data_IF_755521410514
#
_entry.id   IF_755521410514
#
_cell.length_a   1.000
_cell.length_b   1.000
_cell.length_c   1.000
_cell.angle_alpha   90.00
_cell.angle_beta   90.00
_cell.angle_gamma   90.00
#
_symmetry.space_group_name_H-M   'P 1'
#
loop_
_entity.id
_entity.type
_entity.pdbx_description
1 polymer ?
#
# COMPACT_ATOMS: atom_id res chain seq x y z
N UNK A 1 38.60 -25.42 87.15
CA UNK A 1 36.51 -25.00 86.60
C UNK A 1 36.71 -25.04 85.73
N UNK A 2 35.93 -25.54 84.91
CA UNK A 2 35.83 -25.68 83.28
C UNK A 2 34.44 -25.60 82.81
N UNK A 3 34.05 -23.88 82.25
CA UNK A 3 33.08 -24.18 81.35
C UNK A 3 32.95 -24.41 80.05
N UNK A 4 31.81 -25.31 79.82
CA UNK A 4 32.11 -25.65 78.41
C UNK A 4 30.93 -24.68 77.83
N UNK A 5 31.69 -23.99 76.78
CA UNK A 5 30.98 -23.28 75.67
C UNK A 5 30.15 -23.92 74.54
N UNK A 6 28.82 -24.21 74.62
CA UNK A 6 28.38 -24.65 73.66
C UNK A 6 27.85 -23.71 72.53
N UNK A 7 28.45 -23.48 71.12
CA UNK A 7 28.66 -22.74 69.59
C UNK A 7 26.98 -23.49 69.20
N UNK A 8 26.48 -23.04 68.93
CA UNK A 8 25.44 -23.30 68.27
C UNK A 8 25.26 -23.14 66.61
N UNK A 9 25.96 -23.93 66.12
CA UNK A 9 25.60 -23.52 64.14
C UNK A 9 23.77 -23.26 63.71
N UNK A 10 23.35 -22.21 63.73
CA UNK A 10 22.59 -21.55 62.94
C UNK A 10 22.33 -21.88 61.55
N UNK A 11 22.28 -23.44 60.83
CA UNK A 11 22.51 -22.93 59.09
C UNK A 11 20.97 -22.54 59.12
N UNK A 12 21.31 -21.38 58.66
CA UNK A 12 19.84 -21.02 57.75
C UNK A 12 19.85 -21.72 56.21
N UNK A 13 18.86 -22.35 55.83
CA UNK A 13 18.24 -22.40 54.48
C UNK A 13 17.50 -21.92 53.93
N UNK A 14 18.75 -21.01 53.09
CA UNK A 14 18.17 -20.11 51.86
C UNK A 14 17.02 -21.13 50.98
N UNK A 15 15.95 -21.48 51.07
CA UNK A 15 14.92 -21.63 49.87
C UNK A 15 15.07 -20.47 49.05
N UNK A 16 15.77 -20.94 47.88
CA UNK A 16 15.81 -20.70 46.35
C UNK A 16 14.09 -20.96 46.11
N UNK A 17 13.29 -20.39 46.39
CA UNK A 17 12.04 -20.32 45.38
C UNK A 17 12.63 -19.84 44.29
N UNK A 18 12.67 -21.30 43.29
CA UNK A 18 13.08 -20.96 41.89
C UNK A 18 11.10 -21.06 41.63
N UNK A 19 10.80 -19.94 41.23
CA UNK A 19 9.01 -19.20 40.93
C UNK A 19 9.22 -20.07 39.57
N UNK A 20 8.72 -21.49 39.51
CA UNK A 20 8.53 -22.37 38.14
C UNK A 20 7.48 -21.54 37.52
N UNK A 21 7.74 -21.26 36.79
CA UNK A 21 7.08 -20.46 35.84
C UNK A 21 5.56 -21.45 35.54
N UNK A 22 4.38 -21.16 35.53
CA UNK A 22 3.29 -22.42 35.71
C UNK A 22 3.03 -22.05 33.85
N UNK A 23 3.90 -23.24 33.29
CA UNK A 23 3.91 -23.51 32.11
C UNK A 23 2.56 -24.72 31.42
N UNK A 24 1.80 -24.85 32.58
CA UNK A 24 0.56 -25.42 32.20
C UNK A 24 -0.36 -24.87 31.45
N UNK A 25 -0.42 -25.51 30.40
CA UNK A 25 -1.39 -25.01 29.00
C UNK A 25 -2.66 -23.90 29.64
N UNK A 26 -3.04 -23.23 30.22
CA UNK A 26 -3.97 -22.48 30.56
C UNK A 26 -5.52 -22.79 30.07
N UNK A 27 -5.85 -24.23 30.19
CA UNK A 27 -7.13 -24.50 29.57
C UNK A 27 -8.10 -23.18 28.95
N UNK A 28 -8.88 -22.81 27.74
CA UNK A 28 -9.24 -22.26 27.49
C UNK A 28 -8.92 -21.32 26.99
N UNK A 29 -7.95 -21.00 26.51
CA UNK A 29 -7.29 -19.72 25.49
C UNK A 29 -7.39 -20.21 23.85
N UNK A 30 -7.27 -19.48 23.05
CA UNK A 30 -6.72 -19.56 21.87
C UNK A 30 -5.23 -19.13 21.77
N UNK A 31 -4.91 -20.60 21.34
CA UNK A 31 -3.20 -20.74 21.25
C UNK A 31 -2.52 -19.50 20.32
N UNK A 32 -2.72 -19.11 19.29
CA UNK A 32 -2.30 -17.97 18.56
C UNK A 32 -3.30 -16.75 18.29
N UNK A 33 -2.93 -15.86 17.75
CA UNK A 33 -3.57 -14.56 17.54
C UNK A 33 -3.06 -13.68 16.42
N UNK A 34 -3.44 -13.61 15.21
CA UNK A 34 -2.79 -12.92 14.19
C UNK A 34 -3.76 -11.70 14.20
N UNK A 35 -3.12 -10.43 13.81
CA UNK A 35 -3.46 -9.16 13.44
C UNK A 35 -3.94 -9.51 12.27
N UNK A 36 -4.89 -8.94 11.30
CA UNK A 36 -5.04 -8.81 10.00
C UNK A 36 -5.33 -7.68 9.59
N UNK A 37 -4.40 -7.14 8.95
CA UNK A 37 -4.64 -5.54 7.48
C UNK A 37 -4.50 -5.64 6.40
N UNK A 38 -4.99 -4.54 6.24
CA UNK A 38 -5.00 -4.29 4.50
C UNK A 38 -4.70 -3.25 4.10
N UNK A 39 -4.53 -2.41 3.17
CA UNK A 39 -4.15 -1.76 2.61
C UNK A 39 -5.75 -1.03 2.42
N UNK A 40 -6.33 0.44 2.90
CA UNK A 40 -7.16 0.79 2.26
C UNK A 40 -7.14 1.87 1.70
N UNK A 41 -8.05 3.22 1.68
CA UNK A 41 -7.96 4.28 0.60
C UNK A 41 -7.27 5.14 1.42
N UNK A 42 -7.10 5.32 2.79
CA UNK A 42 -6.71 5.89 3.64
C UNK A 42 -5.29 5.45 4.84
N UNK A 43 -4.67 4.10 3.87
CA UNK A 43 -3.83 3.53 4.51
C UNK A 43 -3.56 2.23 4.79
N UNK A 44 -2.92 1.56 5.38
CA UNK A 44 -2.83 0.64 5.83
C UNK A 44 -3.49 0.46 7.39
N UNK A 45 -4.45 -0.72 7.76
CA UNK A 45 -5.02 -0.87 8.87
C UNK A 45 -5.11 -1.98 9.48
N UNK A 46 -5.55 -1.84 10.55
CA UNK A 46 -6.34 -3.88 11.14
C UNK A 46 -7.95 -3.32 10.62
N UNK A 47 -8.06 -4.28 10.48
CA UNK A 47 -9.17 -4.70 9.60
C UNK A 47 -10.10 -5.76 10.12
N UNK A 48 -8.82 -6.60 11.25
CA UNK A 48 -9.47 -8.02 12.19
C UNK A 48 -8.42 -8.59 12.65
N UNK A 49 -8.85 -9.92 13.26
CA UNK A 49 -7.98 -10.30 13.53
C UNK A 49 -8.39 -11.91 13.41
N UNK A 50 -7.20 -13.14 13.70
CA UNK A 50 -7.87 -14.56 13.39
C UNK A 50 -7.17 -15.34 14.78
N UNK A 51 -8.25 -15.51 15.80
CA UNK A 51 -7.88 -16.65 16.88
C UNK A 51 -7.91 -18.11 16.57
N UNK A 52 -6.43 -18.69 16.86
CA UNK A 52 -6.24 -20.24 16.64
C UNK A 52 -6.48 -20.72 18.04
N UNK A 53 -7.74 -21.77 17.61
CA UNK A 53 -7.66 -23.40 19.15
C UNK A 53 -7.14 -24.12 19.02
N UNK A 54 -7.13 -25.01 19.66
CA UNK A 54 -6.46 -26.06 19.89
C UNK A 54 -6.79 -26.80 18.37
N UNK A 55 -8.77 -27.30 18.40
CA UNK A 55 -9.60 -27.68 17.83
C UNK A 55 -10.10 -27.06 17.12
N UNK A 56 -10.83 -27.58 16.38
CA UNK A 56 -12.22 -27.08 15.39
C UNK A 56 -13.14 -26.26 16.23
N UNK A 57 -13.26 -25.31 16.04
CA UNK A 57 -14.66 -24.49 16.78
C UNK A 57 -16.09 -24.96 15.95
N UNK A 58 -16.57 -25.67 16.92
CA UNK A 58 -18.69 -25.78 16.36
C UNK A 58 -19.01 -24.91 17.07
N UNK A 59 -19.36 -23.87 15.49
CA UNK A 59 -20.30 -22.97 15.36
C UNK A 59 -20.65 -22.57 14.13
N UNK A 60 -22.05 -22.64 13.72
CA UNK A 60 -22.90 -22.39 12.57
C UNK A 60 -23.21 -21.11 12.62
N UNK A 61 -22.95 -20.26 13.93
CA UNK A 61 -23.89 -18.97 14.04
C UNK A 61 -22.87 -17.94 13.96
N UNK A 62 -23.26 -16.56 13.75
CA UNK A 62 -23.00 -15.33 14.06
C UNK A 62 -21.82 -15.07 15.50
N UNK A 63 -21.12 -14.90 15.42
CA UNK A 63 -20.37 -15.04 16.86
C UNK A 63 -19.57 -13.48 17.18
N UNK A 64 -20.11 -12.64 16.68
CA UNK A 64 -19.95 -11.03 17.28
C UNK A 64 -20.50 -10.93 18.21
N UNK A 65 -21.13 -11.50 19.07
CA UNK A 65 -21.77 -11.24 20.25
C UNK A 65 -21.37 -12.04 21.49
N UNK A 66 -20.45 -12.98 21.14
CA UNK A 66 -18.91 -13.70 21.71
C UNK A 66 -17.94 -13.32 21.86
N UNK A 67 -17.74 -11.84 21.56
CA UNK A 67 -16.04 -11.14 21.50
C UNK A 67 -16.91 -9.42 21.60
N UNK A 68 -15.73 -8.70 22.34
CA UNK A 68 -15.65 -7.67 22.39
C UNK A 68 -13.73 -7.11 21.97
N UNK A 69 -13.69 -6.29 21.53
CA UNK A 69 -12.49 -6.21 21.18
C UNK A 69 -12.09 -4.59 21.25
N UNK A 70 -10.72 -3.89 22.33
CA UNK A 70 -10.35 -3.13 22.22
C UNK A 70 -8.68 -2.66 21.74
N UNK A 71 -8.56 -1.30 21.25
CA UNK A 71 -7.15 -1.40 21.10
C UNK A 71 -6.92 -0.28 22.47
N UNK A 72 -5.58 -0.47 23.08
CA UNK A 72 -5.10 0.35 24.03
C UNK A 72 -3.51 0.74 22.80
N UNK A 73 -4.02 2.32 23.48
CA UNK A 73 -2.19 3.19 22.92
C UNK A 73 -2.08 4.32 23.30
N UNK A 74 -1.25 4.45 24.21
CA UNK A 74 -0.82 5.60 24.67
C UNK A 74 -1.39 5.79 26.47
N UNK A 75 -2.06 4.16 26.68
CA UNK A 75 -2.80 4.20 27.60
C UNK A 75 -4.02 4.66 27.98
N UNK A 76 -4.54 4.86 26.32
CA UNK A 76 -5.75 5.55 25.82
C UNK A 76 -6.97 3.98 25.28
N UNK A 77 -7.76 2.90 25.94
CA UNK A 77 -8.42 2.20 25.76
C UNK A 77 -9.95 2.73 25.12
N UNK A 78 -9.67 1.81 23.47
CA UNK A 78 -10.75 2.59 22.42
C UNK A 78 -11.56 1.12 22.01
N UNK A 79 -13.13 1.11 22.17
CA UNK A 79 -13.52 0.00 21.24
C UNK A 79 -12.92 -0.13 19.76
N UNK A 80 -13.21 -1.29 19.20
CA UNK A 80 -13.07 -1.63 17.84
C UNK A 80 -14.76 -2.04 17.13
N UNK A 81 -15.34 -1.44 16.61
CA UNK A 81 -16.44 -1.84 15.99
C UNK A 81 -16.35 -3.10 15.20
N UNK A 82 -17.13 -4.73 15.63
CA UNK A 82 -17.12 -5.50 15.25
C UNK A 82 -18.24 -5.70 14.03
N UNK A 83 -17.56 -6.15 12.79
CA UNK A 83 -18.64 -5.90 11.30
C UNK A 83 -19.02 -7.56 11.47
N UNK A 84 -18.10 -8.26 11.43
CA UNK A 84 -18.63 -9.82 11.42
C UNK A 84 -17.23 -11.05 12.31
N UNK A 85 -18.14 -12.02 12.76
CA UNK A 85 -17.30 -13.02 13.29
C UNK A 85 -17.69 -14.08 13.05
N UNK A 86 -16.71 -15.14 12.73
CA UNK A 86 -16.99 -16.61 12.20
C UNK A 86 -16.05 -17.49 12.23
N UNK A 87 -16.29 -18.66 12.02
CA UNK A 87 -15.17 -19.65 12.14
C UNK A 87 -14.54 -20.29 10.97
N UNK A 88 -13.47 -20.01 10.37
CA UNK A 88 -12.46 -20.56 9.12
C UNK A 88 -11.32 -21.67 9.26
N UNK A 89 -10.98 -21.91 8.29
CA UNK A 89 -10.17 -23.08 8.14
C UNK A 89 -8.51 -22.41 8.23
N UNK A 90 -8.70 -20.84 7.57
CA UNK A 90 -7.16 -20.32 7.15
C UNK A 90 -7.11 -18.84 8.52
N UNK A 91 -6.08 -18.67 8.85
CA UNK A 91 -6.63 -16.88 9.74
C UNK A 91 -6.20 -16.11 8.47
N UNK A 92 -7.45 -15.70 8.08
CA UNK A 92 -7.52 -15.17 6.84
C UNK A 92 -9.08 -14.51 6.88
N UNK A 93 -9.51 -13.54 6.39
CA UNK A 93 -10.70 -12.98 5.91
C UNK A 93 -11.51 -13.94 4.87
N UNK A 94 -12.62 -14.30 4.83
CA UNK A 94 -13.44 -14.94 3.73
C UNK A 94 -14.54 -14.36 3.45
N UNK A 95 -15.08 -14.43 2.25
CA UNK A 95 -16.65 -14.05 1.98
C UNK A 95 -18.05 -15.08 2.76
N UNK A 96 -17.26 -16.14 3.17
CA UNK A 96 -18.12 -17.30 3.45
C UNK A 96 -17.48 -18.22 4.73
N UNK A 97 -17.86 -18.38 5.70
CA UNK A 97 -17.29 -18.91 6.78
C UNK A 97 -16.91 -20.59 6.53
N UNK A 98 -16.16 -21.14 6.87
CA UNK A 98 -15.47 -22.24 6.47
C UNK A 98 -15.06 -23.05 7.53
N UNK A 99 -15.75 -24.40 8.13
CA UNK A 99 -15.32 -25.44 9.19
C UNK A 99 -13.54 -24.91 9.03
N UNK A 100 -13.27 -25.10 10.89
CA UNK A 100 -11.71 -25.06 10.59
C UNK A 100 -11.52 -24.39 12.49
N UNK A 101 -10.58 -24.34 12.51
CA UNK A 101 -10.03 -24.14 14.13
C UNK A 101 -9.54 -22.71 14.65
N UNK A 102 -9.97 -21.66 13.34
CA UNK A 102 -9.52 -20.15 13.70
C UNK A 102 -11.40 -19.18 13.79
N UNK A 103 -11.34 -18.29 14.59
CA UNK A 103 -12.73 -17.87 14.43
C UNK A 103 -11.72 -16.85 14.21
N UNK A 104 -12.42 -15.58 12.62
CA UNK A 104 -12.19 -14.52 12.45
C UNK A 104 -13.57 -13.33 12.61
N UNK A 105 -12.39 -12.10 13.37
CA UNK A 105 -13.18 -11.28 14.16
C UNK A 105 -12.86 -10.41 12.90
N UNK A 106 -13.89 -9.45 12.22
CA UNK A 106 -13.38 -8.46 11.06
C UNK A 106 -14.32 -6.70 11.45
N UNK A 107 -13.29 -5.99 11.52
CA UNK A 107 -13.58 -5.01 12.26
C UNK A 107 -13.45 -3.65 11.02
N UNK A 108 -14.73 -2.55 11.94
CA UNK A 108 -15.18 -1.75 10.75
C UNK A 108 -14.05 -0.61 10.34
N UNK A 109 -13.16 -0.62 8.96
CA UNK A 109 -12.15 -0.04 8.62
C UNK A 109 -12.10 1.63 8.64
N UNK A 110 -13.31 2.06 8.94
CA UNK A 110 -13.41 3.75 9.73
C UNK A 110 -13.16 3.80 10.77
N UNK A 111 -12.98 3.09 11.82
CA UNK A 111 -12.71 2.99 13.13
C UNK A 111 -11.47 4.36 13.55
N UNK A 112 -11.57 5.06 13.89
CA UNK A 112 -10.24 6.21 14.39
C UNK A 112 -9.07 5.67 14.80
N UNK A 113 -9.40 4.42 15.76
CA UNK A 113 -8.25 3.30 15.93
C UNK A 113 -7.86 2.10 15.25
N UNK A 114 -8.37 2.54 13.60
CA UNK A 114 -7.97 1.25 12.82
C UNK A 114 -6.17 0.93 12.45
N UNK A 115 -5.82 2.60 12.44
CA UNK A 115 -4.75 2.62 11.76
C UNK A 115 -3.32 1.65 12.80
N UNK A 116 -2.14 0.83 12.02
CA UNK A 116 -0.95 0.54 12.05
C UNK A 116 -0.01 1.73 12.82
N UNK A 117 -0.33 2.64 12.13
CA UNK A 117 1.33 3.77 12.22
C UNK A 117 0.36 4.80 12.30
N UNK A 118 1.20 6.24 12.82
CA UNK A 118 1.52 7.66 12.45
C UNK A 118 2.11 8.14 11.47
N UNK A 119 1.60 8.83 10.37
CA UNK A 119 2.57 10.02 9.49
C UNK A 119 3.39 10.93 10.38
N UNK A 120 4.90 10.91 10.09
CA UNK A 120 5.79 12.02 10.25
C UNK A 120 5.58 12.50 8.72
N UNK A 121 5.29 13.47 9.62
CA UNK A 121 5.33 14.83 8.15
C UNK A 121 6.74 15.26 8.15
N UNK A 122 7.71 15.33 7.24
CA UNK A 122 8.94 15.48 6.93
C UNK A 122 9.23 16.81 5.81
N UNK A 123 8.90 18.18 6.84
CA UNK A 123 8.90 19.44 5.27
C UNK A 123 10.46 19.02 5.52
N UNK A 124 10.96 19.39 3.77
CA UNK A 124 11.88 19.58 3.61
C UNK A 124 11.84 21.25 3.78
N UNK A 125 13.13 21.87 3.96
CA UNK A 125 13.36 23.24 3.40
C UNK A 125 12.55 24.03 2.04
N UNK A 126 12.72 24.86 1.93
CA UNK A 126 11.87 25.69 0.69
C UNK A 126 13.02 24.98 -0.26
N UNK A 127 12.61 24.99 -1.31
CA UNK A 127 12.85 24.47 -2.14
C UNK A 127 12.91 25.41 -4.06
N UNK A 128 13.43 25.33 -4.52
CA UNK A 128 13.77 26.21 -5.65
C UNK A 128 13.24 25.78 -7.29
N UNK A 129 12.09 26.07 -7.55
CA UNK A 129 11.55 25.34 -8.95
C UNK A 129 11.56 26.12 -9.83
N UNK A 130 11.36 25.89 -10.81
CA UNK A 130 11.18 26.88 -12.26
C UNK A 130 9.16 26.47 -12.46
N UNK A 131 8.58 27.71 -12.79
CA UNK A 131 7.43 27.96 -12.72
C UNK A 131 7.30 28.67 -14.13
N UNK A 132 5.34 29.28 -14.53
CA UNK A 132 5.18 30.55 -15.28
C UNK A 132 4.79 31.09 -14.67
N UNK A 133 5.33 32.56 -15.07
CA UNK A 133 4.16 33.65 -13.72
C UNK A 133 2.48 33.60 -14.52
N UNK A 134 1.78 35.02 -14.56
CA UNK A 134 0.84 35.00 -14.87
C UNK A 134 0.71 35.77 -16.54
N UNK A 135 2.29 36.03 -17.19
CA UNK A 135 2.29 36.24 -18.37
C UNK A 135 3.18 35.46 -19.22
N UNK A 136 3.03 33.81 -18.62
CA UNK A 136 4.02 32.65 -19.30
C UNK A 136 5.91 32.89 -19.23
N UNK A 137 6.22 34.10 -18.49
CA UNK A 137 7.50 34.25 -18.49
C UNK A 137 8.20 32.85 -17.23
N UNK A 138 8.99 32.44 -17.69
CA UNK A 138 9.81 31.56 -16.61
C UNK A 138 10.49 32.37 -15.15
N UNK A 139 9.96 31.73 -14.36
CA UNK A 139 9.95 32.71 -12.64
C UNK A 139 10.68 31.35 -12.15
N UNK A 140 11.72 31.46 -11.02
CA UNK A 140 11.65 30.67 -9.91
C UNK A 140 11.00 30.65 -9.09
N UNK A 141 9.94 30.10 -8.05
CA UNK A 141 10.09 29.86 -7.36
C UNK A 141 10.10 28.74 -5.90
N UNK A 142 9.73 29.53 -4.71
CA UNK A 142 9.98 28.54 -3.59
C UNK A 142 8.71 27.29 -3.21
N UNK A 143 9.21 26.93 -3.01
CA UNK A 143 7.69 25.78 -1.93
C UNK A 143 8.67 24.77 -1.27
N UNK A 144 7.96 24.37 0.01
CA UNK A 144 7.99 23.67 0.71
C UNK A 144 7.86 22.08 0.32
N UNK A 145 8.42 20.91 0.03
CA UNK A 145 7.84 19.66 -0.18
C UNK A 145 7.94 19.11 1.16
N UNK A 146 6.99 17.89 1.13
CA UNK A 146 6.73 17.24 2.40
C UNK A 146 6.71 16.10 1.98
N UNK A 147 7.41 15.26 2.34
CA UNK A 147 7.04 13.20 3.02
C UNK A 147 6.55 13.22 3.77
N UNK A 148 5.50 11.85 3.74
CA UNK A 148 5.17 11.26 4.72
C UNK A 148 5.33 10.01 4.83
N UNK A 149 6.58 10.38 6.16
CA UNK A 149 7.01 9.23 6.75
C UNK A 149 6.08 8.21 7.40
N UNK A 150 5.94 7.01 7.51
CA UNK A 150 4.83 5.72 8.13
C UNK A 150 6.14 5.49 9.23
N UNK A 151 5.54 5.80 10.64
CA UNK A 151 5.72 5.67 11.84
C UNK A 151 4.71 4.53 12.81
N UNK A 152 5.15 3.43 12.82
CA UNK A 152 4.52 2.33 12.53
C UNK A 152 4.75 2.08 14.30
N UNK A 153 3.16 2.02 15.18
CA UNK A 153 2.71 1.98 16.82
C UNK A 153 4.18 0.73 16.85
N UNK A 154 3.92 -0.56 16.42
CA UNK A 154 4.48 -1.55 16.69
C UNK A 154 4.33 -2.60 18.50
N UNK A 155 4.97 -2.40 19.38
CA UNK A 155 4.42 -3.32 20.95
C UNK A 155 3.48 -1.93 21.36
N UNK A 156 3.91 -0.49 20.75
CA UNK A 156 2.97 0.44 21.80
C UNK A 156 1.35 0.19 21.04
N UNK A 157 1.02 -0.48 20.60
CA UNK A 157 -0.27 -0.66 20.16
C UNK A 157 -0.57 -2.34 19.86
N UNK A 158 -1.52 -2.08 21.54
CA UNK A 158 -2.11 -3.44 21.70
C UNK A 158 -3.73 -3.83 21.60
N UNK A 159 -3.99 -4.85 20.99
CA UNK A 159 -5.30 -5.35 20.95
C UNK A 159 -5.84 -6.38 22.35
N UNK A 160 -7.00 -5.74 22.97
CA UNK A 160 -7.21 -6.49 23.88
C UNK A 160 -8.21 -7.26 23.60
N UNK A 161 -8.49 -9.07 23.71
CA UNK A 161 -9.59 -9.27 23.14
C UNK A 161 -10.07 -9.85 24.40
N UNK A 162 -12.03 -9.93 24.52
CA UNK A 162 -12.69 -10.16 25.87
C UNK A 162 -13.61 -11.20 24.64
N UNK A 163 -13.30 -12.80 25.19
CA UNK A 163 -14.63 -13.57 25.13
C UNK A 163 -15.69 -13.61 26.26
N UNK A 164 -16.37 -12.94 25.44
CA UNK A 164 -17.60 -12.97 26.56
C UNK A 164 -18.67 -14.21 26.95
N UNK A 165 -18.52 -14.59 25.87
CA UNK A 165 -19.52 -16.09 25.48
C UNK A 165 -18.48 -17.14 25.46
N UNK A 166 -19.31 -18.63 25.43
CA UNK A 166 -18.55 -19.82 25.49
C UNK A 166 -18.09 -20.18 23.91
N UNK A 167 -16.91 -20.72 23.75
CA UNK A 167 -16.67 -21.16 22.55
C UNK A 167 -16.50 -23.05 22.86
N UNK A 168 -17.30 -23.64 21.66
CA UNK A 168 -17.39 -25.51 21.71
C UNK A 168 -16.61 -25.53 20.52
N UNK A 169 -15.08 -26.44 21.23
CA UNK A 169 -14.20 -27.38 20.23
C UNK A 169 -15.14 -28.92 19.96
N UNK A 170 -14.59 -29.20 18.74
CA UNK A 170 -14.66 -30.91 17.95
C UNK A 170 -13.96 -32.01 19.20
N UNK A 171 -12.88 -31.09 20.14
CA UNK A 171 -13.17 -32.43 21.35
C UNK A 171 -13.47 -32.63 22.36
N UNK A 172 -14.68 -32.06 22.25
CA UNK A 172 -15.71 -31.63 23.34
C UNK A 172 -15.55 -30.60 24.64
N UNK A 173 -14.14 -30.04 24.27
CA UNK A 173 -13.79 -29.20 25.41
C UNK A 173 -14.98 -27.81 25.21
N UNK A 174 -15.20 -27.05 26.10
CA UNK A 174 -15.68 -25.40 25.99
C UNK A 174 -14.92 -24.78 26.32
N UNK A 175 -14.59 -23.72 25.45
CA UNK A 175 -13.72 -22.39 26.18
C UNK A 175 -14.58 -21.32 26.96
N UNK A 176 -14.30 -21.05 28.07
CA UNK A 176 -15.01 -20.07 28.89
C UNK A 176 -14.66 -18.75 28.57
N UNK A 177 -15.51 -18.22 29.69
CA UNK A 177 -14.97 -16.43 29.08
C UNK A 177 -13.55 -16.46 29.32
N UNK A 178 -12.67 -15.28 28.99
CA UNK A 178 -11.41 -14.91 28.67
C UNK A 178 -11.37 -13.82 28.25
N UNK A 179 -10.03 -13.21 28.47
CA UNK A 179 -9.10 -12.42 28.10
C UNK A 179 -7.53 -12.72 27.53
N UNK A 180 -7.72 -12.01 26.63
CA UNK A 180 -6.30 -12.12 25.76
C UNK A 180 -6.21 -10.67 25.29
N UNK A 181 -4.80 -10.42 25.28
CA UNK A 181 -4.02 -9.66 24.40
C UNK A 181 -2.88 -9.90 23.12
N UNK A 182 -2.66 -9.27 22.29
CA UNK A 182 -1.87 -9.20 20.68
C UNK A 182 -1.22 -7.79 20.68
N UNK A 183 -0.08 -8.00 20.93
CA UNK A 183 0.65 -6.36 20.45
C UNK A 183 0.71 -6.68 18.62
N UNK A 184 0.74 -4.95 18.63
CA UNK A 184 1.39 -4.58 16.69
C UNK A 184 2.18 -5.09 16.14
N UNK A 185 3.26 -5.79 17.10
CA UNK A 185 4.69 -5.98 16.52
C UNK A 185 4.69 -7.13 14.96
N UNK A 186 4.94 -6.13 13.84
CA UNK A 186 5.31 -6.71 12.54
C UNK A 186 4.51 -8.13 12.74
N UNK A 187 5.64 -8.91 13.86
CA UNK A 187 5.32 -10.64 13.52
C UNK A 187 4.19 -10.88 14.10
N UNK A 188 3.17 -9.84 14.35
CA UNK A 188 2.06 -10.53 15.10
C UNK A 188 1.06 -9.97 13.87
N UNK A 189 1.49 -9.45 12.75
CA UNK A 189 0.53 -8.76 11.73
C UNK A 189 0.84 -9.16 10.88
N UNK A 190 -0.57 -9.62 9.97
CA UNK A 190 -0.75 -10.05 8.51
C UNK A 190 -0.77 -9.22 7.63
N UNK A 191 -0.45 -8.80 6.49
CA UNK A 191 -0.70 -7.60 5.91
C UNK A 191 -0.78 -8.53 4.27
N UNK A 192 -2.58 -8.57 3.95
CA UNK A 192 -2.80 -9.06 2.72
C UNK A 192 -2.36 -8.53 1.48
N UNK A 193 -1.50 -9.35 0.73
CA UNK A 193 -0.90 -8.32 -0.15
C UNK A 193 0.68 -8.58 -0.06
N UNK A 194 0.81 -7.42 0.85
CA UNK A 194 1.84 -6.35 1.40
C UNK A 194 2.72 -7.02 1.86
N UNK A 195 2.84 -8.18 2.75
CA UNK A 195 4.12 -9.28 3.32
C UNK A 195 4.48 -9.82 2.52
N UNK A 196 4.17 -10.41 0.89
CA UNK A 196 4.64 -10.63 -0.33
C UNK A 196 5.22 -10.12 -1.08
N UNK A 197 5.41 -8.57 -0.75
CA UNK A 197 6.55 -8.05 -1.77
C UNK A 197 8.08 -8.04 -0.64
N UNK A 198 8.62 -8.42 -1.42
CA UNK A 198 10.04 -8.30 -1.75
C UNK A 198 10.46 -7.23 -1.94
N UNK A 199 11.89 -6.90 -1.20
CA UNK A 199 12.81 -5.61 -1.57
C UNK A 199 14.24 -5.94 -2.51
N UNK A 200 13.58 -5.25 -3.23
CA UNK A 200 14.43 -5.24 -4.79
C UNK A 200 15.28 -3.71 -5.44
N UNK A 201 16.52 -4.24 -5.81
CA UNK A 201 17.26 -2.68 -6.10
C UNK A 201 17.78 -3.12 -7.78
N UNK A 202 17.31 -1.90 -8.21
CA UNK A 202 17.85 -1.79 -9.72
C UNK A 202 18.54 -0.65 -9.86
N UNK A 203 20.08 -1.06 -10.40
CA UNK A 203 21.24 0.14 -10.71
C UNK A 203 21.87 0.30 -11.96
N UNK A 204 21.93 1.44 -12.74
CA UNK A 204 22.51 2.18 -13.81
C UNK A 204 24.13 2.10 -13.43
N UNK A 205 24.90 2.24 -12.04
CA UNK A 205 26.52 2.02 -11.64
C UNK A 205 25.72 1.89 -10.10
N UNK A 206 27.03 1.83 -9.41
CA UNK A 206 26.90 1.63 -8.11
C UNK A 206 26.34 2.45 -7.18
N UNK A 207 26.06 3.90 -7.67
CA UNK A 207 25.72 5.08 -7.28
C UNK A 207 24.27 5.16 -7.28
N UNK A 208 24.02 5.12 -8.86
CA UNK A 208 22.67 5.38 -9.49
C UNK A 208 21.71 3.90 -9.67
N UNK A 209 21.12 3.97 -8.38
CA UNK A 209 20.20 2.98 -8.25
C UNK A 209 18.73 3.34 -7.48
N UNK A 210 17.44 2.52 -8.21
CA UNK A 210 16.35 2.80 -8.05
C UNK A 210 15.76 1.68 -6.81
N UNK A 211 15.47 1.78 -5.60
CA UNK A 211 14.81 0.28 -4.55
C UNK A 211 13.45 0.27 -5.00
N UNK A 212 12.67 -0.69 -5.02
CA UNK A 212 11.37 -1.33 -5.25
C UNK A 212 10.98 -2.44 -4.75
N UNK A 213 9.73 -2.63 -4.73
CA UNK A 213 8.92 -3.78 -4.29
C UNK A 213 8.80 -4.41 -5.19
N UNK A 214 8.87 -5.72 -4.84
CA UNK A 214 8.64 -6.63 -6.00
C UNK A 214 7.81 -7.81 -5.50
N UNK A 215 6.67 -7.78 -5.97
CA UNK A 215 5.47 -8.95 -5.83
C UNK A 215 5.64 -10.14 -6.78
N UNK A 216 5.56 -11.43 -6.45
CA UNK A 216 5.72 -12.02 -7.26
C UNK A 216 4.27 -13.21 -6.87
N UNK A 217 3.36 -13.68 -8.09
CA UNK A 217 2.40 -14.47 -7.47
C UNK A 217 2.90 -16.04 -7.28
N UNK A 218 1.83 -16.74 -6.85
CA UNK A 218 1.98 -17.82 -6.46
C UNK A 218 2.01 -19.10 -8.11
N UNK A 219 2.93 -19.46 -8.54
CA UNK A 219 2.96 -19.89 -10.03
C UNK A 219 2.16 -20.86 -10.05
N UNK A 220 1.32 -21.26 -11.26
CA UNK A 220 0.82 -22.67 -11.57
C UNK A 220 1.83 -23.09 -12.86
N UNK A 221 2.37 -24.14 -13.37
CA UNK A 221 2.40 -24.65 -14.40
C UNK A 221 1.64 -24.33 -15.87
N UNK A 222 2.55 -23.98 -16.79
CA UNK A 222 2.06 -23.28 -17.93
C UNK A 222 0.93 -22.05 -18.10
N UNK A 223 0.98 -21.63 -16.99
CA UNK A 223 0.06 -20.36 -16.34
C UNK A 223 0.48 -18.93 -17.00
N UNK A 224 0.54 -17.93 -17.25
CA UNK A 224 1.19 -16.61 -18.10
C UNK A 224 0.24 -15.64 -17.30
N UNK A 225 1.34 -14.70 -16.56
CA UNK A 225 0.55 -13.87 -15.49
C UNK A 225 0.92 -12.21 -16.04
N UNK A 226 -0.22 -11.30 -15.77
CA UNK A 226 0.35 -9.77 -16.18
C UNK A 226 1.30 -9.33 -15.13
N UNK A 227 1.69 -7.98 -15.55
CA UNK A 227 3.02 -7.42 -14.95
C UNK A 227 2.16 -5.72 -14.80
N UNK A 228 2.54 -5.35 -13.59
CA UNK A 228 1.80 -3.93 -13.35
C UNK A 228 3.29 -3.54 -13.01
N UNK A 229 3.00 -2.41 -13.03
CA UNK A 229 3.94 -1.31 -13.00
C UNK A 229 3.67 -0.12 -12.21
N UNK A 230 3.50 0.41 -10.71
CA UNK A 230 3.08 1.20 -9.54
C UNK A 230 3.83 1.94 -9.72
N UNK A 231 3.91 3.56 -10.22
CA UNK A 231 4.48 4.71 -10.07
C UNK A 231 3.91 5.35 -8.79
N UNK A 232 4.53 5.94 -7.53
CA UNK A 232 3.67 6.64 -6.69
C UNK A 232 3.87 8.25 -6.96
N UNK A 233 2.87 8.98 -6.07
CA UNK A 233 3.30 10.48 -5.58
C UNK A 233 4.13 10.95 -5.03
N UNK A 234 3.95 12.27 -5.11
CA UNK A 234 5.19 13.33 -4.43
C UNK A 234 4.90 13.18 -2.86
N UNK A 235 3.89 12.63 -2.26
CA UNK A 235 3.95 12.46 -0.71
C UNK A 235 4.62 11.24 -0.35
N UNK A 236 5.39 9.85 -1.26
CA UNK A 236 5.62 8.77 -1.08
C UNK A 236 7.33 8.80 -1.03
N UNK A 237 7.86 10.23 -1.44
CA UNK A 237 9.47 10.28 -1.56
C UNK A 237 10.04 9.93 -0.50
N UNK A 238 10.68 8.62 -0.02
CA UNK A 238 12.21 8.23 0.35
C UNK A 238 12.81 7.31 0.84
N UNK A 239 13.22 6.72 1.45
CA UNK A 239 14.23 5.31 1.47
C UNK A 239 13.82 4.52 1.91
N UNK A 240 12.61 4.40 2.57
CA UNK A 240 11.90 3.53 3.72
C UNK A 240 11.39 2.09 2.76
N UNK A 241 11.14 2.34 1.57
CA UNK A 241 10.81 1.14 0.61
C UNK A 241 9.69 0.54 1.12
N UNK A 242 8.35 1.40 2.00
CA UNK A 242 7.17 0.98 2.17
C UNK A 242 6.24 1.87 2.14
N UNK A 243 6.28 2.77 2.31
CA UNK A 243 5.39 3.85 1.98
C UNK A 243 4.09 4.23 0.56
N UNK A 244 4.73 4.06 -0.27
CA UNK A 244 4.82 3.93 -1.20
C UNK A 244 3.48 2.87 -1.41
N UNK A 245 3.44 1.67 -1.36
CA UNK A 245 2.66 0.56 -1.39
C UNK A 245 1.38 0.44 0.06
N UNK A 246 2.01 0.72 1.14
CA UNK A 246 0.94 1.12 1.39
C UNK A 246 -0.17 2.06 2.14
N UNK A 247 0.50 3.28 1.59
CA UNK A 247 -0.85 4.66 1.84
C UNK A 247 -2.14 4.89 0.96
N UNK A 248 -1.71 4.23 -0.10
CA UNK A 248 -3.32 3.81 -0.99
C UNK A 248 -2.72 2.48 -1.53
N UNK A 249 -3.90 2.02 -2.31
CA UNK A 249 -4.33 0.75 -3.23
C UNK A 249 -3.53 0.03 -4.34
N UNK A 250 -2.55 1.72 -4.98
CA UNK A 250 -2.55 1.64 -6.54
C UNK A 250 -1.21 0.47 -6.69
N UNK A 251 -0.70 -0.19 -6.33
CA UNK A 251 0.51 -1.04 -5.67
C UNK A 251 -0.27 -2.65 -5.39
N UNK A 252 -1.61 -2.61 -5.20
CA UNK A 252 -2.18 -4.29 -4.77
C UNK A 252 -3.51 -4.18 -6.21
N UNK A 253 -3.81 -2.66 -6.76
CA UNK A 253 -5.49 -2.84 -7.00
C UNK A 253 -5.55 -3.84 -8.09
N UNK A 254 -4.79 -4.25 -8.91
CA UNK A 254 -4.64 -5.54 -9.93
C UNK A 254 -5.03 -6.92 -9.20
N UNK A 255 -4.41 -6.55 -8.32
CA UNK A 255 -4.15 -8.03 -7.13
C UNK A 255 -5.52 -8.38 -6.61
N UNK A 256 -6.40 -7.60 -5.96
CA UNK A 256 -7.62 -8.23 -6.15
C UNK A 256 -8.55 -8.90 -7.07
N UNK A 257 -8.10 -8.74 -8.41
CA UNK A 257 -9.14 -9.46 -9.71
C UNK A 257 -8.21 -10.46 -10.22
N UNK A 258 -6.70 -10.27 -10.17
CA UNK A 258 -6.14 -11.53 -10.98
C UNK A 258 -4.82 -11.74 -10.23
N UNK A 259 -4.13 -12.61 -10.13
CA UNK A 259 -2.89 -13.20 -9.43
C UNK A 259 -2.18 -12.60 -10.83
N UNK A 260 -1.18 -11.46 -10.48
CA UNK A 260 -0.06 -10.85 -10.84
C UNK A 260 1.26 -10.64 -10.62
N UNK A 261 2.06 -10.54 -11.21
CA UNK A 261 3.67 -9.76 -11.04
C UNK A 261 3.33 -8.18 -10.74
N UNK A 262 4.26 -7.50 -10.07
CA UNK A 262 3.79 -5.91 -9.28
C UNK A 262 5.22 -5.56 -9.23
N UNK A 263 5.86 -4.63 -9.70
CA UNK A 263 6.96 -3.73 -9.03
C UNK A 263 6.23 -1.94 -8.88
N UNK A 264 6.94 -1.73 -7.45
CA UNK A 264 6.73 -0.25 -7.28
C UNK A 264 7.82 -0.25 -6.57
N UNK A 265 8.76 1.33 -7.33
CA UNK A 265 9.76 1.79 -7.12
C UNK A 265 9.67 2.61 -6.74
N UNK A 266 10.43 3.19 -5.83
CA UNK A 266 10.69 4.85 -4.93
C UNK A 266 11.64 5.32 -4.92
N UNK A 267 12.03 6.44 -5.52
CA UNK A 267 12.49 7.07 -5.46
C UNK A 267 13.43 8.23 -3.77
N UNK A 268 14.01 8.28 -3.42
CA UNK A 268 14.58 8.99 -2.17
C UNK A 268 14.25 10.55 -2.53
N UNK A 269 14.95 11.40 -3.43
CA UNK A 269 15.14 12.91 -3.56
C UNK A 269 14.30 13.43 -4.51
N UNK A 270 13.47 14.57 -4.46
CA UNK A 270 12.81 15.27 -5.49
C UNK A 270 13.82 15.51 -6.72
N UNK A 271 14.64 16.13 -6.42
CA UNK A 271 15.86 16.13 -8.05
C UNK A 271 16.14 15.05 -7.73
N UNK A 272 16.95 14.30 -9.28
CA UNK A 272 17.52 13.32 -9.31
C UNK A 272 18.89 13.69 -9.29
N UNK A 273 19.54 13.14 -8.34
CA UNK A 273 21.27 13.54 -8.46
C UNK A 273 22.31 13.01 -9.59
N UNK A 274 21.40 12.48 -10.53
CA UNK A 274 22.22 12.06 -11.84
C UNK A 274 21.47 12.84 -13.29
N UNK A 275 20.66 13.81 -12.51
CA UNK A 275 20.31 14.67 -14.02
C UNK A 275 21.04 15.52 -14.50
N UNK A 276 21.14 15.80 -15.49
CA UNK A 276 22.42 16.65 -16.89
C UNK A 276 22.43 18.12 -15.70
N UNK A 277 23.41 17.85 -14.89
CA UNK A 277 24.02 18.65 -14.10
C UNK A 277 24.52 20.03 -15.13
N UNK A 278 25.10 19.86 -16.14
CA UNK A 278 25.83 20.87 -17.13
C UNK A 278 24.46 21.93 -17.28
N UNK A 279 23.27 21.48 -17.06
CA UNK A 279 21.78 21.67 -17.53
C UNK A 279 20.95 22.61 -16.61
N UNK A 280 21.71 22.43 -15.08
CA UNK A 280 20.72 23.18 -14.12
C UNK A 280 19.70 22.19 -13.70
N UNK A 281 19.08 21.13 -13.18
CA UNK A 281 17.94 20.17 -13.02
C UNK A 281 17.19 21.00 -14.40
N UNK A 282 17.32 20.72 -15.37
CA UNK A 282 17.01 20.63 -16.96
C UNK A 282 15.66 19.37 -16.73
N UNK A 283 16.38 18.59 -16.73
CA UNK A 283 15.09 17.12 -16.56
C UNK A 283 14.06 17.12 -15.64
N UNK A 284 13.86 17.81 -14.81
CA UNK A 284 12.34 17.96 -13.77
C UNK A 284 12.98 17.17 -12.72
N UNK A 285 11.50 17.12 -12.09
CA UNK A 285 11.63 16.21 -10.62
C UNK A 285 10.94 15.18 -10.48
N UNK A 286 11.19 14.11 -9.56
CA UNK A 286 10.32 13.21 -9.31
C UNK A 286 10.31 12.40 -10.63
N UNK A 287 9.31 11.65 -11.27
CA UNK A 287 9.26 10.64 -11.85
C UNK A 287 9.91 11.58 -13.54
N UNK A 288 9.94 12.87 -13.67
CA UNK A 288 10.07 13.66 -15.23
C UNK A 288 11.30 13.10 -15.52
N UNK A 289 12.43 13.08 -14.39
CA UNK A 289 14.20 12.87 -15.16
C UNK A 289 13.96 11.30 -16.10
N UNK A 290 14.55 11.74 -16.87
CA UNK A 290 15.06 10.56 -18.01
C UNK A 290 16.03 9.49 -17.45
N UNK A 291 16.97 9.84 -16.14
CA UNK A 291 17.43 8.64 -16.02
C UNK A 291 16.53 8.13 -14.78
N UNK A 292 15.75 8.26 -13.86
CA UNK A 292 14.36 7.37 -13.29
C UNK A 292 13.81 6.91 -13.62
N UNK A 293 13.55 7.52 -15.23
CA UNK A 293 12.44 6.55 -16.01
C UNK A 293 13.64 5.49 -16.77
N UNK A 294 15.05 5.64 -17.23
CA UNK A 294 15.43 4.80 -17.88
C UNK A 294 16.16 3.43 -16.32
N UNK A 295 16.39 3.90 -15.10
CA UNK A 295 15.82 2.58 -13.88
C UNK A 295 14.74 2.16 -14.04
N UNK A 296 13.66 2.72 -13.98
CA UNK A 296 12.20 1.97 -14.20
C UNK A 296 11.97 0.81 -15.53
N UNK A 297 12.92 1.19 -16.63
CA UNK A 297 12.58 0.52 -17.82
C UNK A 297 13.98 -0.68 -17.71
N UNK A 298 15.15 -0.50 -17.15
CA UNK A 298 15.70 -1.32 -16.78
C UNK A 298 15.10 -2.23 -15.90
N UNK A 299 14.65 -1.92 -14.82
CA UNK A 299 13.94 -3.12 -13.98
C UNK A 299 12.81 -3.67 -14.38
N UNK A 300 12.05 -3.16 -15.35
CA UNK A 300 11.03 -3.49 -16.18
C UNK A 300 11.50 -4.65 -17.28
N UNK A 301 13.04 -5.05 -17.83
CA UNK A 301 12.88 -5.24 -18.83
C UNK A 301 13.95 -6.79 -17.85
N UNK A 302 14.97 -6.44 -17.03
CA UNK A 302 15.18 -7.42 -15.87
C UNK A 302 14.00 -8.46 -15.48
N UNK A 303 12.98 -7.59 -15.09
CA UNK A 303 12.09 -8.61 -14.03
C UNK A 303 11.38 -9.64 -15.45
N UNK A 304 11.32 -8.95 -16.26
CA UNK A 304 10.53 -9.63 -17.63
C UNK A 304 11.58 -11.22 -18.18
N UNK A 305 12.65 -10.68 -18.26
CA UNK A 305 14.11 -11.73 -18.26
C UNK A 305 14.01 -12.59 -17.30
N UNK A 306 14.02 -12.34 -16.05
CA UNK A 306 13.85 -13.32 -14.85
C UNK A 306 12.29 -13.93 -14.82
N UNK A 307 11.51 -13.42 -15.18
CA UNK A 307 10.37 -14.27 -14.83
C UNK A 307 10.11 -14.77 -15.99
N UNK A 308 9.83 -15.94 -16.76
CA UNK A 308 9.30 -16.75 -18.00
C UNK A 308 7.56 -16.34 -18.15
N UNK A 309 7.09 -16.37 -16.83
CA UNK A 309 5.65 -16.85 -16.35
C UNK A 309 5.16 -15.10 -16.79
N UNK A 310 5.59 -14.06 -16.70
CA UNK A 310 4.95 -13.11 -17.47
C UNK A 310 4.71 -12.80 -18.86
N UNK A 311 3.41 -12.32 -18.99
CA UNK A 311 3.03 -12.31 -20.49
C UNK A 311 3.21 -11.09 -20.81
N UNK A 312 4.23 -11.38 -21.82
CA UNK A 312 4.87 -9.45 -22.07
C UNK A 312 3.68 -8.75 -23.12
N UNK A 313 2.71 -9.20 -23.36
CA UNK A 313 1.29 -9.14 -24.13
C UNK A 313 0.25 -8.00 -22.81
N UNK A 314 0.83 -8.02 -21.97
CA UNK A 314 0.04 -7.93 -20.53
C UNK A 314 0.85 -7.21 -19.97
N UNK A 315 1.69 -5.83 -20.06
CA UNK A 315 2.45 -4.79 -19.48
C UNK A 315 1.62 -3.78 -19.01
N UNK A 316 1.33 -3.13 -17.79
CA UNK A 316 0.50 -2.12 -17.44
C UNK A 316 0.92 -1.53 -16.53
N UNK A 317 1.09 -0.02 -16.65
CA UNK A 317 1.46 0.97 -16.16
C UNK A 317 0.30 1.39 -14.87
N UNK A 318 0.51 2.02 -13.93
CA UNK A 318 -0.87 2.91 -13.16
C UNK A 318 -0.35 4.07 -12.39
N UNK A 319 -0.20 5.09 -12.22
CA UNK A 319 0.17 6.47 -11.81
C UNK A 319 -0.73 7.34 -11.33
N UNK A 320 -0.18 7.70 -10.14
CA UNK A 320 -1.16 8.77 -9.47
C UNK A 320 -0.32 10.40 -9.41
N UNK A 321 -1.09 11.54 -9.48
CA UNK A 321 -0.12 12.50 -9.07
C UNK A 321 1.39 12.67 -9.95
N UNK A 322 2.41 12.61 -9.58
CA UNK A 322 3.53 12.52 -9.94
C UNK A 322 4.15 11.63 -10.82
N UNK A 323 3.38 10.17 -10.37
CA UNK A 323 3.74 8.82 -10.69
C UNK A 323 3.03 9.33 -12.14
N UNK A 324 1.40 9.88 -12.19
CA UNK A 324 1.12 9.30 -13.47
C UNK A 324 1.64 10.37 -14.70
N UNK A 325 2.81 11.61 -14.21
CA UNK A 325 3.31 12.07 -15.16
C UNK A 325 4.18 11.09 -15.44
N UNK A 326 5.07 10.02 -14.70
CA UNK A 326 6.17 9.13 -15.03
C UNK A 326 5.38 7.91 -16.07
N UNK A 327 3.86 7.79 -15.98
CA UNK A 327 3.72 6.61 -17.12
C UNK A 327 3.68 6.91 -18.13
N UNK A 328 2.98 8.83 -18.21
CA UNK A 328 3.43 9.22 -19.61
C UNK A 328 4.82 9.62 -19.97
N UNK A 329 5.34 9.51 -19.43
CA UNK A 329 7.11 9.61 -19.87
C UNK A 329 7.62 8.11 -20.27
N UNK A 330 7.36 6.87 -19.28
CA UNK A 330 7.86 5.60 -20.14
C UNK A 330 6.41 5.19 -20.97
N UNK A 331 5.19 5.94 -21.75
CA UNK A 331 4.90 4.98 -22.92
C UNK A 331 5.76 6.15 -23.78
N UNK A 332 6.33 7.52 -23.43
CA UNK A 332 6.73 7.98 -24.76
C UNK A 332 7.96 7.52 -25.05
N UNK A 333 8.44 7.06 -23.92
CA UNK A 333 10.02 6.54 -24.04
C UNK A 333 10.25 4.94 -24.86
N UNK A 334 8.74 4.56 -24.49
CA UNK A 334 8.79 3.36 -25.28
C UNK A 334 7.43 3.02 -25.76
N UNK A 335 7.18 3.37 -26.90
CA UNK A 335 5.76 3.42 -27.92
C UNK A 335 5.45 1.90 -27.69
N UNK A 336 4.21 1.54 -27.94
CA UNK A 336 4.15 0.06 -28.13
C UNK A 336 4.64 -0.88 -27.11
N UNK A 337 5.27 -0.82 -26.28
CA UNK A 337 5.54 -1.72 -25.30
C UNK A 337 4.60 -2.39 -24.53
N UNK A 338 4.00 -1.04 -23.74
CA UNK A 338 2.39 -1.67 -22.68
C UNK A 338 1.74 -1.40 -23.14
N UNK A 339 0.92 -2.27 -22.40
CA UNK A 339 -0.64 -2.85 -22.87
C UNK A 339 -1.82 -1.75 -22.40
N UNK A 340 -1.69 -1.02 -21.31
CA UNK A 340 -2.36 0.07 -20.75
C UNK A 340 -1.98 0.64 -19.97
N UNK A 341 -3.23 1.76 -19.46
CA UNK A 341 -2.20 2.77 -18.42
C UNK A 341 -3.50 3.17 -17.84
N UNK A 342 -3.56 3.60 -16.47
CA UNK A 342 -3.91 4.40 -15.38
C UNK A 342 -3.52 5.74 -15.32
N UNK A 343 -3.74 6.95 -15.48
CA UNK A 343 -3.60 8.05 -15.26
C UNK A 343 -4.14 8.73 -14.52
N UNK A 344 -3.95 8.77 -12.93
CA UNK A 344 -4.72 9.55 -11.72
C UNK A 344 -4.39 11.04 -11.34
N UNK A 345 -5.11 12.05 -11.64
CA UNK A 345 -4.62 13.52 -11.60
C UNK A 345 -3.12 14.05 -11.56
N UNK A 346 -2.57 13.41 -13.12
CA UNK A 346 -1.38 13.82 -13.41
C UNK A 346 -1.54 15.22 -14.41
N UNK A 347 -0.69 15.56 -15.17
CA UNK A 347 0.16 16.75 -15.67
C UNK A 347 -0.26 16.39 -16.86
N UNK A 348 -0.18 17.70 -17.89
CA UNK A 348 0.35 17.50 -19.47
C UNK A 348 1.48 17.16 -19.77
N UNK A 349 1.52 15.99 -20.76
CA UNK A 349 2.78 15.40 -21.23
C UNK A 349 3.75 16.72 -21.52
N UNK A 350 5.17 15.96 -20.81
CA UNK A 350 6.15 17.01 -21.11
C UNK A 350 6.37 18.27 -20.30
N UNK A 351 5.65 18.14 -19.09
CA UNK A 351 5.62 19.29 -17.74
C UNK A 351 7.32 18.72 -17.18
N UNK A 352 7.77 19.90 -17.16
CA UNK A 352 8.95 20.06 -16.30
C UNK A 352 8.94 20.71 -15.00
N UNK A 353 9.38 20.34 -13.95
CA UNK A 353 8.52 21.13 -12.38
C UNK A 353 7.55 21.49 -12.22
N UNK A 354 7.39 22.78 -12.38
CA UNK A 354 5.73 23.32 -12.18
C UNK A 354 5.46 24.07 -13.70
N UNK A 355 6.58 24.17 -14.68
CA UNK A 355 5.75 24.61 -15.97
C UNK A 355 4.68 23.97 -16.46
N UNK A 356 4.10 24.58 -17.22
CA UNK A 356 2.84 24.23 -18.04
C UNK A 356 3.78 22.57 -18.99
N UNK A 357 3.37 22.12 -19.57
CA UNK A 357 3.65 20.70 -20.92
C UNK A 357 4.14 21.35 -21.68
N UNK A 358 4.24 20.56 -23.37
CA UNK A 358 4.52 21.10 -24.41
C UNK A 358 3.74 19.74 -25.32
N UNK A 359 2.22 19.43 -24.65
CA UNK A 359 1.53 18.73 -25.38
C UNK A 359 1.18 18.98 -26.94
N UNK A 360 1.32 18.19 -27.47
CA UNK A 360 1.14 18.34 -29.17
C UNK A 360 0.43 17.32 -30.02
N UNK A 361 0.34 17.36 -31.25
CA UNK A 361 -0.31 15.78 -31.93
C UNK A 361 1.14 14.92 -32.36
N UNK A 362 2.13 15.64 -32.36
CA UNK A 362 3.20 15.71 -33.05
C UNK A 362 4.20 14.68 -32.12
N UNK A 363 3.82 15.05 -30.90
CA UNK A 363 5.03 14.26 -29.35
C UNK A 363 4.24 13.22 -29.18
N UNK A 364 2.50 13.43 -29.46
CA UNK A 364 2.41 12.48 -28.53
C UNK A 364 1.17 11.21 -29.45
N UNK A 365 1.65 11.46 -30.74
CA UNK A 365 1.48 10.22 -31.92
C UNK A 365 2.05 8.88 -31.07
N UNK A 366 2.82 9.06 -31.16
CA UNK A 366 3.70 7.57 -30.91
C UNK A 366 2.91 6.49 -30.04
N UNK A 367 2.19 7.28 -29.26
CA UNK A 367 1.22 6.50 -27.91
C UNK A 367 -0.47 6.86 -28.27
N UNK A 368 -0.71 7.17 -29.28
CA UNK A 368 -2.27 7.22 -29.61
C UNK A 368 -2.84 5.88 -29.75
N UNK A 369 -2.47 4.99 -29.57
CA UNK A 369 -2.89 3.25 -30.22
C UNK A 369 -2.73 2.95 -28.96
N UNK A 370 -1.85 3.17 -27.87
CA UNK A 370 -1.82 2.50 -26.43
C UNK A 370 -3.44 2.95 -26.00
N UNK A 371 -4.02 1.76 -25.10
CA UNK A 371 -4.95 1.40 -24.11
C UNK A 371 -4.90 2.89 -23.11
N UNK A 372 -5.39 3.85 -22.75
CA UNK A 372 -4.81 4.68 -21.47
C UNK A 372 -6.72 5.76 -20.80
N UNK A 373 -6.67 5.46 -19.29
CA UNK A 373 -7.42 6.16 -18.57
C UNK A 373 -7.55 7.26 -17.61
N UNK A 374 -7.64 8.37 -18.27
CA UNK A 374 -7.27 9.73 -17.72
C UNK A 374 -8.43 9.79 -16.41
N UNK A 375 -8.23 9.93 -15.16
CA UNK A 375 -8.79 10.41 -13.91
C UNK A 375 -8.43 11.83 -13.48
N UNK A 376 -9.66 12.52 -13.38
CA UNK A 376 -9.35 13.91 -12.62
C UNK A 376 -10.11 14.42 -12.29
N UNK A 377 -10.14 15.54 -10.95
CA UNK A 377 -10.66 16.35 -10.82
C UNK A 377 -11.01 17.23 -11.07
N UNK A 378 -12.42 18.21 -11.19
CA UNK A 378 -12.10 19.50 -12.11
C UNK A 378 -11.77 20.87 -11.41
N UNK A 379 -11.86 19.96 -9.76
CA UNK A 379 -11.80 20.76 -8.59
C UNK A 379 -10.20 21.10 -7.92
N UNK A 380 -8.91 20.14 -8.44
CA UNK A 380 -7.85 19.80 -8.51
C UNK A 380 -6.85 21.31 -8.41
N UNK A 381 -6.97 21.84 -7.22
CA UNK A 381 -5.56 23.01 -6.93
C UNK A 381 -4.48 22.43 -7.32
N UNK A 382 -3.81 20.86 -7.20
CA UNK A 382 -2.35 20.60 -6.79
C UNK A 382 -1.90 20.54 -8.28
N UNK A 383 -2.90 19.68 -9.18
CA UNK A 383 -2.15 18.86 -10.15
C UNK A 383 -3.78 19.99 -11.40
N UNK A 384 -3.50 20.77 -11.78
CA UNK A 384 -4.46 21.52 -12.74
C UNK A 384 -5.27 20.88 -13.10
N UNK A 385 -6.56 20.32 -13.85
CA UNK A 385 -7.32 19.80 -14.67
C UNK A 385 -7.05 19.55 -15.87
N UNK A 386 -6.81 21.14 -16.13
CA UNK A 386 -6.06 21.17 -17.50
C UNK A 386 -5.02 20.69 -18.52
N UNK A 387 -4.31 19.74 -17.77
CA UNK A 387 -3.73 19.09 -18.19
C UNK A 387 -3.61 17.80 -18.52
N UNK A 388 -4.82 17.14 -17.92
CA UNK A 388 -5.62 16.02 -18.62
C UNK A 388 -6.41 15.78 -19.49
N UNK A 389 -6.68 17.14 -19.53
CA UNK A 389 -8.03 17.42 -20.33
C UNK A 389 -6.91 17.59 -22.18
N UNK A 390 -6.01 18.51 -22.15
CA UNK A 390 -5.26 18.22 -23.17
C UNK A 390 -5.17 17.57 -23.33
N UNK A 391 -3.89 16.67 -22.97
CA UNK A 391 -3.52 15.44 -22.96
C UNK A 391 -4.79 14.45 -23.75
N UNK A 392 -5.60 14.44 -23.31
CA UNK A 392 -7.21 13.86 -23.99
C UNK A 392 -7.84 14.21 -25.38
N UNK A 393 -7.66 15.99 -25.40
CA UNK A 393 -8.06 16.53 -26.22
C UNK A 393 -7.45 16.38 -27.55
N UNK A 394 -5.91 16.15 -27.34
CA UNK A 394 -4.70 15.94 -28.34
C UNK A 394 -5.00 14.32 -28.65
N UNK A 395 -5.21 13.50 -27.59
CA UNK A 395 -5.37 12.19 -28.53
C UNK A 395 -6.25 11.66 -29.29
N UNK A 396 -7.26 12.52 -28.58
CA UNK A 396 -8.46 11.79 -29.53
C UNK A 396 -8.76 12.18 -30.32
N UNK A 397 -8.81 14.20 -30.08
CA UNK A 397 -9.22 14.73 -31.12
C UNK A 397 -8.52 15.39 -32.45
N UNK A 398 -7.61 15.20 -32.33
CA UNK A 398 -6.48 15.41 -33.20
C UNK A 398 -6.08 14.29 -33.91
N UNK A 399 -5.61 13.20 -32.64
CA UNK A 399 -5.03 11.77 -33.52
C UNK A 399 -5.83 10.92 -33.52
N UNK A 400 -7.45 10.72 -33.66
CA UNK A 400 -8.54 10.14 -33.44
C UNK A 400 -7.83 8.33 -32.76
N UNK A 401 -7.20 8.62 -31.47
CA UNK A 401 -6.94 7.61 -30.70
C UNK A 401 -8.31 6.98 -30.01
N UNK A 402 -8.37 5.65 -30.22
CA UNK A 402 -9.81 4.66 -29.95
C UNK A 402 -10.17 3.80 -28.94
N UNK A 403 -8.85 4.22 -28.07
CA UNK A 403 -8.72 3.19 -26.64
C UNK A 403 -8.88 4.21 -25.81
N UNK A 404 -8.51 5.81 -26.17
CA UNK A 404 -8.07 6.28 -24.77
C UNK A 404 -9.84 6.94 -23.72
N UNK A 405 -9.34 6.96 -22.48
CA UNK A 405 -10.86 7.49 -22.10
C UNK A 405 -10.40 8.35 -21.16
N UNK A 406 -11.33 9.52 -20.77
CA UNK A 406 -11.37 10.31 -19.45
C UNK A 406 -12.43 10.40 -18.78
N UNK A 407 -12.18 10.54 -17.36
CA UNK A 407 -13.61 10.51 -16.40
C UNK A 407 -12.78 11.31 -15.72
N UNK A 408 -13.48 13.01 -15.74
CA UNK A 408 -13.53 14.12 -14.46
C UNK A 408 -14.88 13.65 -13.32
N UNK A 409 -14.19 13.85 -12.46
CA UNK A 409 -14.68 13.75 -11.06
C UNK A 409 -15.35 15.17 -10.54
N UNK A 410 -15.94 15.25 -9.80
CA UNK A 410 -16.71 16.59 -8.85
C UNK A 410 -16.52 16.46 -7.77
N UNK A 411 -15.82 17.57 -6.90
CA UNK A 411 -15.89 16.57 -4.99
C UNK A 411 -16.89 17.49 -4.58
N UNK A 412 -18.21 18.29 -5.53
CA UNK A 412 -19.47 18.18 -4.61
C UNK A 412 -20.65 17.17 -4.97
N UNK A 413 -19.94 15.87 -5.33
CA UNK A 413 -20.05 14.80 -5.31
C UNK A 413 -19.38 13.95 -5.20
N UNK A 414 -18.95 14.30 -4.28
CA UNK A 414 -17.37 13.31 -3.30
C UNK A 414 -18.19 11.95 -2.51
N UNK A 415 -19.00 11.93 -2.12
CA UNK A 415 -19.79 10.57 -1.42
C UNK A 415 -20.07 9.77 -2.81
N UNK A 416 -20.95 9.79 -4.07
CA UNK A 416 -21.12 9.30 -4.93
C UNK A 416 -20.10 8.92 -5.80
N UNK A 417 -18.28 9.25 -5.40
CA UNK A 417 -17.14 9.01 -6.29
C UNK A 417 -16.10 8.87 -5.79
N UNK A 418 -16.34 8.37 -4.40
CA UNK A 418 -15.58 7.98 -3.52
C UNK A 418 -14.10 8.98 -3.30
N UNK A 419 -14.52 10.34 -3.72
CA UNK A 419 -13.51 11.37 -3.27
C UNK A 419 -14.01 12.04 -2.20
N UNK A 420 -13.22 11.69 -1.48
CA UNK A 420 -13.31 12.55 0.20
C UNK A 420 -12.30 13.65 0.12
N UNK A 421 -12.76 14.44 0.88
CA UNK A 421 -12.35 15.74 1.34
C UNK A 421 -11.14 16.59 0.37
N UNK A 422 -10.52 15.93 -0.53
CA UNK A 422 -9.79 16.27 -1.30
C UNK A 422 -9.78 16.26 -2.70
N UNK A 423 -9.64 17.08 -3.14
CA UNK A 423 -9.71 17.23 -5.01
C UNK A 423 -8.91 16.56 -5.91
N UNK A 424 -7.44 16.17 -5.32
CA UNK A 424 -6.19 15.84 -5.91
C UNK A 424 -6.55 14.28 -6.23
N UNK A 425 -7.35 13.66 -5.02
CA UNK A 425 -6.83 12.58 -4.51
C UNK A 425 -8.23 11.89 -5.46
N UNK A 426 -8.04 11.52 -7.38
CA UNK A 426 -9.01 10.34 -7.51
C UNK A 426 -8.90 9.27 -7.49
N UNK A 427 -7.85 8.77 -7.09
CA UNK A 427 -6.81 7.75 -7.17
C UNK A 427 -7.48 6.79 -5.95
N UNK A 428 -8.10 7.07 -5.14
CA UNK A 428 -8.89 6.16 -3.95
C UNK A 428 -10.10 5.82 -4.74
N UNK A 429 -10.87 6.78 -5.70
CA UNK A 429 -12.15 6.19 -6.63
C UNK A 429 -11.59 5.16 -7.61
N UNK A 430 -10.28 5.52 -8.45
CA UNK A 430 -9.87 4.66 -9.14
C UNK A 430 -9.73 3.28 -9.25
N UNK A 431 -8.79 2.92 -8.48
CA UNK A 431 -8.28 1.89 -7.74
C UNK A 431 -9.22 1.20 -7.14
N UNK A 432 -10.41 1.36 -6.50
CA UNK A 432 -11.29 0.64 -6.20
C UNK A 432 -12.60 0.22 -6.70
N UNK A 433 -12.20 0.85 -7.65
CA UNK A 433 -13.31 0.36 -8.98
C UNK A 433 -13.41 -0.46 -9.90
N UNK A 434 -13.39 -1.90 -9.35
CA UNK A 434 -14.16 -2.89 -10.21
C UNK A 434 -13.75 -2.87 -12.02
N UNK A 435 -14.34 -1.71 -12.50
CA UNK A 435 -15.10 -1.61 -14.06
C UNK A 435 -13.59 -1.08 -14.33
N UNK A 436 -12.64 -0.17 -13.60
CA UNK A 436 -11.82 0.71 -14.01
C UNK A 436 -10.42 -0.21 -13.99
N UNK A 437 -10.19 -1.16 -13.03
CA UNK A 437 -9.45 -2.34 -12.87
C UNK A 437 -9.50 -3.76 -14.19
N UNK A 438 -10.75 -4.06 -13.89
CA UNK A 438 -11.01 -5.12 -15.14
C UNK A 438 -11.01 -4.67 -16.40
N UNK A 439 -11.40 -3.38 -16.83
CA UNK A 439 -10.59 -2.92 -18.42
C UNK A 439 -9.66 -2.82 -18.58
N UNK A 440 -8.56 -2.25 -17.53
CA UNK A 440 -7.27 -1.92 -17.73
C UNK A 440 -6.54 -3.42 -17.69
N UNK A 441 -6.81 -5.05 -17.12
CA UNK A 441 -6.51 -6.15 -17.33
C UNK A 441 -7.46 -7.15 -18.48
N UNK A 442 -7.96 -6.47 -19.15
CA UNK A 442 -8.44 -6.99 -20.62
C UNK A 442 -7.28 -6.53 -21.48
N UNK A 443 -6.74 -5.47 -21.49
CA UNK A 443 -6.31 -4.87 -22.38
C UNK A 443 -4.85 -5.36 -22.62
N UNK A 444 -4.69 -5.84 -24.52
CA UNK A 444 -3.74 -6.81 -24.03
C UNK A 444 -2.67 -5.87 -25.87
N UNK A 445 -1.53 -5.82 -25.50
CA UNK A 445 -0.65 -5.65 -26.82
C UNK A 445 -1.08 -6.52 -28.10
N UNK A 446 -1.17 -5.84 -29.14
CA UNK A 446 -0.91 -6.50 -30.47
C UNK A 446 0.43 -7.02 -31.09
#
# INVERSE_FOLDING_TARGET
>A
MLRKIVIAFLLSIMALGILAQDDTPKEGKPTNITLLAEVTSSGQKITGLALEYEDYVLSSSDLRNTYQVFTLLEQQEQPRTIIRAYVNNLPEKAPQAKSGKFVIIEFDDRDTNANLYSLIIDNKNPMKFRAKDQSGHIIEIEKVQSTKIPQYYDEKLVYKIKQIGYVKLSNGKTIDRNEVIQNAERKNVRTLFIDDFSEQVVALNENNLLKYRFYHPHLTEHKKYPLTIFLHGSGQVGSDNIAHIISNKGAISTLQYEPGFVLAPQYNTIFDPFDDKNHGQKGGIHWQTKNRANLVLKMIDETVQQNPAIDEKRIYLIGLSRGSEGVLNLLLMRPNFFAGALLASGREAHTIEWLDGNANSINLAPIKNVPMWFFHSKEDQISPVKGSRINYQILVNELNAKNVRYTEFSTEKAGDNGILNNAHNTWEAVFNSPEVISWLLQQKRH
#
